data_IF_532423445947
#
_entry.id   IF_532423445947
#
_cell.length_a   1.000
_cell.length_b   1.000
_cell.length_c   1.000
_cell.angle_alpha   90.00
_cell.angle_beta   90.00
_cell.angle_gamma   90.00
#
_symmetry.space_group_name_H-M   'P 1'
#
loop_
_entity.id
_entity.type
_entity.pdbx_description
1 polymer ?
#
# COMPACT_ATOMS: atom_id res chain seq x y z
N UNK A 1 -29.48 29.40 -4.42
CA UNK A 1 -27.55 29.23 -3.47
C UNK A 1 -26.66 27.87 -3.74
N UNK A 2 -27.56 26.43 -4.23
CA UNK A 2 -26.84 25.21 -4.62
C UNK A 2 -26.32 25.89 -6.02
N UNK A 3 -27.37 26.35 -6.99
CA UNK A 3 -27.63 26.50 -8.31
C UNK A 3 -26.32 28.02 -9.05
N UNK A 4 -26.17 28.92 -7.76
CA UNK A 4 -25.35 30.25 -7.52
C UNK A 4 -24.20 30.01 -7.18
N UNK A 5 -23.89 28.24 -6.66
CA UNK A 5 -22.25 27.56 -5.77
C UNK A 5 -22.35 27.14 -7.43
N UNK A 6 -23.06 26.19 -7.94
CA UNK A 6 -22.31 25.62 -9.46
C UNK A 6 -21.94 26.36 -10.40
N UNK A 7 -22.79 27.90 -10.53
CA UNK A 7 -22.68 28.96 -11.23
C UNK A 7 -21.12 29.17 -11.13
N UNK A 8 -20.66 29.56 -10.20
CA UNK A 8 -19.45 30.12 -9.40
C UNK A 8 -17.96 29.36 -9.32
N UNK A 9 -18.91 27.91 -9.18
CA UNK A 9 -17.92 26.53 -9.77
C UNK A 9 -17.69 26.89 -11.43
N UNK A 10 -18.72 26.94 -12.28
CA UNK A 10 -18.03 26.90 -13.40
C UNK A 10 -17.16 28.39 -14.33
N UNK A 11 -17.28 29.76 -13.20
CA UNK A 11 -16.29 30.73 -14.19
C UNK A 11 -14.91 30.50 -13.68
N UNK A 12 -14.17 29.37 -13.05
CA UNK A 12 -13.14 29.90 -11.98
C UNK A 12 -12.37 28.12 -12.02
N UNK A 13 -12.95 27.78 -12.94
CA UNK A 13 -11.96 26.04 -12.49
C UNK A 13 -11.52 25.27 -13.82
N UNK A 14 -9.95 25.43 -13.74
CA UNK A 14 -9.07 25.08 -14.73
C UNK A 14 -8.92 23.26 -13.64
N UNK A 15 -8.36 22.73 -14.56
CA UNK A 15 -8.22 21.68 -14.83
C UNK A 15 -7.45 20.56 -13.07
N UNK A 16 -7.03 21.39 -12.32
CA UNK A 16 -7.18 21.09 -10.96
C UNK A 16 -8.28 20.67 -10.07
N UNK A 17 -9.62 21.12 -10.60
CA UNK A 17 -10.51 20.55 -9.63
C UNK A 17 -10.82 18.52 -10.15
N UNK A 18 -10.83 18.63 -11.43
CA UNK A 18 -11.03 17.12 -11.65
C UNK A 18 -10.51 15.71 -10.68
N UNK A 19 -8.98 16.40 -10.84
CA UNK A 19 -7.98 15.50 -10.04
C UNK A 19 -7.91 15.63 -8.18
N UNK A 20 -8.92 16.67 -7.80
CA UNK A 20 -9.34 16.80 -6.78
C UNK A 20 -10.62 16.37 -6.73
N UNK A 21 -11.80 16.53 -7.52
CA UNK A 21 -13.08 15.71 -7.37
C UNK A 21 -12.93 14.07 -7.33
N UNK A 22 -12.32 13.29 -8.35
CA UNK A 22 -11.85 12.43 -8.32
C UNK A 22 -10.97 11.51 -7.53
N UNK A 23 -10.52 12.08 -6.70
CA UNK A 23 -9.18 12.00 -5.62
C UNK A 23 -9.83 10.89 -4.97
N UNK A 24 -8.75 9.89 -4.23
CA UNK A 24 -10.01 8.90 -3.18
C UNK A 24 -10.23 8.93 -2.22
N UNK A 25 -10.10 10.18 -1.94
CA UNK A 25 -10.90 10.88 -0.61
C UNK A 25 -11.97 11.08 -1.27
N UNK A 26 -12.58 11.49 -2.58
CA UNK A 26 -14.16 12.01 -2.45
C UNK A 26 -14.60 10.45 -2.90
N UNK A 27 -13.55 9.83 -3.59
CA UNK A 27 -14.63 8.59 -4.07
C UNK A 27 -15.02 7.86 -2.61
N UNK A 28 -14.28 7.65 -1.67
CA UNK A 28 -13.91 7.01 -0.75
C UNK A 28 -15.25 7.37 0.46
N UNK A 29 -15.52 8.89 0.63
CA UNK A 29 -16.85 9.44 1.08
C UNK A 29 -17.69 9.50 -0.01
N UNK A 30 -17.67 9.52 -1.18
CA UNK A 30 -19.00 9.79 -1.75
C UNK A 30 -19.87 8.40 -1.76
N UNK A 31 -18.62 7.41 -2.31
CA UNK A 31 -19.25 5.70 -2.38
C UNK A 31 -19.90 5.16 -0.87
N UNK A 32 -19.25 5.67 0.55
CA UNK A 32 -19.76 5.66 1.30
C UNK A 32 -21.16 5.81 1.82
N UNK A 33 -20.96 7.04 1.47
CA UNK A 33 -22.37 7.81 1.93
C UNK A 33 -23.96 7.30 0.89
N UNK A 34 -23.18 7.25 -0.28
CA UNK A 34 -24.07 6.12 -1.18
C UNK A 34 -24.31 4.83 -0.70
N UNK A 35 -23.52 4.05 -0.45
CA UNK A 35 -24.01 3.08 -0.14
C UNK A 35 -24.82 2.73 1.67
N UNK A 36 -24.27 4.27 2.43
CA UNK A 36 -24.84 3.95 3.96
C UNK A 36 -26.17 5.15 3.43
N UNK A 37 -26.75 5.54 2.60
CA UNK A 37 -28.20 6.27 2.34
C UNK A 37 -28.67 5.44 1.90
N UNK A 38 -28.24 4.59 0.66
CA UNK A 38 -28.68 3.81 -0.22
C UNK A 38 -29.42 4.81 -1.71
N UNK A 39 -29.45 4.42 -2.45
CA UNK A 39 -29.93 4.83 -3.91
C UNK A 39 -31.30 5.68 -3.91
N UNK A 40 -32.37 4.64 -3.25
CA UNK A 40 -33.39 5.16 -3.16
C UNK A 40 -33.99 6.36 -1.93
N UNK A 41 -32.97 6.12 -0.65
CA UNK A 41 -33.50 7.20 -0.21
C UNK A 41 -32.78 8.97 -0.57
N UNK A 42 -31.55 8.82 -1.57
CA UNK A 42 -31.27 10.43 -1.67
C UNK A 42 -31.93 10.77 -1.79
N UNK A 43 -32.83 11.16 -2.94
CA UNK A 43 -33.95 11.73 -2.99
C UNK A 43 -34.43 12.54 -1.24
N UNK A 44 -35.28 11.54 -0.46
CA UNK A 44 -35.64 12.36 0.80
C UNK A 44 -34.53 12.88 1.65
N UNK A 45 -33.38 12.06 1.54
CA UNK A 45 -32.07 13.11 2.37
C UNK A 45 -31.96 14.07 1.89
N UNK A 46 -31.64 14.62 0.54
CA UNK A 46 -31.51 15.43 -0.64
C UNK A 46 -32.65 17.06 0.09
N UNK A 47 -33.67 16.01 0.37
CA UNK A 47 -34.93 17.60 0.74
C UNK A 47 -34.88 17.42 2.11
N UNK A 48 -34.75 16.52 2.73
CA UNK A 48 -33.89 17.08 4.63
C UNK A 48 -33.16 17.93 4.85
N UNK A 49 -32.12 18.36 3.67
CA UNK A 49 -30.61 18.91 3.50
C UNK A 49 -31.03 20.22 3.28
N UNK A 50 -32.24 20.44 1.90
CA UNK A 50 -32.35 20.96 1.32
C UNK A 50 -33.74 22.17 2.26
N UNK A 51 -33.53 21.48 3.34
CA UNK A 51 -34.95 22.48 4.46
C UNK A 51 -34.08 23.04 5.25
N UNK A 52 -32.87 22.60 5.43
CA UNK A 52 -31.93 23.21 6.80
C UNK A 52 -31.77 24.53 6.49
N UNK A 53 -31.75 25.46 7.75
CA UNK A 53 -30.99 26.87 7.65
C UNK A 53 -30.27 27.04 6.48
N UNK A 54 -29.83 28.45 6.00
CA UNK A 54 -28.71 28.68 4.95
C UNK A 54 -27.78 28.74 5.70
N UNK A 55 -27.34 28.78 6.97
CA UNK A 55 -25.95 28.63 8.20
C UNK A 55 -25.65 27.37 8.26
N UNK A 56 -26.56 26.30 8.67
CA UNK A 56 -26.12 24.88 8.98
C UNK A 56 -26.00 24.14 7.66
N UNK A 57 -26.29 24.93 6.44
CA UNK A 57 -25.78 24.09 4.95
C UNK A 57 -24.47 24.40 4.94
N UNK A 58 -24.27 26.12 5.21
CA UNK A 58 -22.71 26.29 4.77
C UNK A 58 -21.97 25.59 5.61
N UNK A 59 -22.03 25.09 7.11
CA UNK A 59 -21.83 25.08 8.30
C UNK A 59 -21.02 23.18 7.81
N UNK A 60 -22.13 23.08 6.98
CA UNK A 60 -21.93 21.25 6.37
C UNK A 60 -20.75 21.41 5.40
N UNK A 61 -21.43 22.40 4.12
CA UNK A 61 -20.52 22.03 3.31
C UNK A 61 -19.32 22.49 3.43
N UNK A 62 -18.80 23.31 4.39
CA UNK A 62 -17.25 23.62 4.75
C UNK A 62 -16.76 22.94 5.63
N UNK A 63 -17.81 21.56 6.89
CA UNK A 63 -17.19 20.57 7.56
C UNK A 63 -16.53 19.70 7.00
N UNK A 64 -17.99 19.04 5.43
CA UNK A 64 -17.74 18.31 4.71
C UNK A 64 -16.01 18.48 3.61
N UNK A 65 -16.03 19.64 3.33
CA UNK A 65 -14.64 20.24 2.92
C UNK A 65 -13.16 20.45 3.43
N UNK A 66 -13.57 20.38 4.68
CA UNK A 66 -12.64 20.40 5.89
C UNK A 66 -11.99 18.79 5.61
N UNK A 67 -13.20 17.65 6.07
CA UNK A 67 -12.97 16.52 6.08
C UNK A 67 -12.26 16.14 4.86
N UNK A 68 -12.81 16.42 3.78
CA UNK A 68 -12.13 15.33 2.64
C UNK A 68 -10.56 16.26 2.34
N UNK A 69 -10.46 17.48 2.81
CA UNK A 69 -8.68 17.62 3.06
C UNK A 69 -7.74 17.12 3.91
N UNK A 70 -8.47 17.30 5.07
CA UNK A 70 -7.55 16.02 6.50
C UNK A 70 -7.60 15.17 5.89
N UNK A 71 -8.66 13.79 5.05
CA UNK A 71 -8.61 12.75 4.70
C UNK A 71 -7.60 12.93 3.94
N UNK A 72 -7.25 13.46 2.98
CA UNK A 72 -6.22 13.41 1.62
C UNK A 72 -4.90 14.00 2.28
N UNK A 73 -4.91 14.55 3.29
CA UNK A 73 -3.77 15.12 4.02
C UNK A 73 -2.87 13.97 4.78
N UNK A 74 -3.81 13.29 5.68
CA UNK A 74 -3.76 12.00 6.06
C UNK A 74 -3.19 10.89 5.63
N UNK A 75 -3.94 10.50 4.06
CA UNK A 75 -3.63 9.36 3.61
C UNK A 75 -2.24 9.95 2.88
N UNK A 76 -1.94 11.25 2.43
CA UNK A 76 -0.69 11.27 1.94
C UNK A 76 0.63 11.27 3.29
N UNK A 77 0.16 11.93 4.41
CA UNK A 77 1.27 11.75 5.61
C UNK A 77 1.50 9.98 5.89
N UNK A 78 0.67 9.13 5.76
CA UNK A 78 0.66 8.06 6.45
C UNK A 78 0.79 7.09 5.64
N UNK A 79 1.06 7.67 4.10
CA UNK A 79 1.83 6.69 3.20
C UNK A 79 3.02 6.36 3.68
N UNK A 80 3.74 7.09 3.37
CA UNK A 80 5.24 6.52 3.76
C UNK A 80 5.47 5.79 4.31
N UNK A 81 4.97 6.04 5.98
CA UNK A 81 5.19 5.86 7.41
C UNK A 81 4.90 4.22 7.10
N UNK A 82 3.43 4.25 6.58
CA UNK A 82 2.84 2.94 6.72
C UNK A 82 3.66 2.17 5.62
N UNK A 83 4.42 2.38 4.45
CA UNK A 83 5.52 1.68 3.68
C UNK A 83 6.24 0.97 4.43
N UNK A 84 6.87 2.15 5.11
CA UNK A 84 8.28 2.06 5.95
C UNK A 84 7.95 1.01 7.15
N UNK A 85 6.98 0.95 7.61
CA UNK A 85 6.41 -0.23 8.87
C UNK A 85 6.44 -1.46 7.93
N UNK A 86 5.48 -1.48 6.67
CA UNK A 86 5.39 -2.70 5.90
C UNK A 86 6.85 -3.32 5.68
N UNK A 87 7.97 -2.59 5.30
CA UNK A 87 9.06 -2.61 4.54
C UNK A 87 10.32 -3.22 5.89
N UNK A 88 9.32 -2.93 6.96
CA UNK A 88 10.12 -3.43 8.44
C UNK A 88 11.39 -2.39 9.26
N UNK A 89 11.22 -1.18 8.45
CA UNK A 89 11.78 0.17 9.45
C UNK A 89 10.71 0.54 10.39
N UNK A 90 10.75 0.09 11.27
CA UNK A 90 9.90 0.01 12.63
C UNK A 90 11.00 1.11 13.52
N UNK A 91 10.26 2.45 13.95
CA UNK A 91 10.67 3.08 14.97
C UNK A 91 10.93 2.08 16.40
N UNK A 92 11.50 2.82 16.94
CA UNK A 92 11.70 3.08 18.71
C UNK A 92 10.31 2.71 18.94
N UNK A 93 10.06 1.58 19.88
CA UNK A 93 10.71 1.14 20.44
C UNK A 93 10.98 -0.54 19.42
N UNK A 94 10.00 -0.62 18.45
CA UNK A 94 9.81 -1.62 17.45
C UNK A 94 10.97 -2.32 17.22
N UNK A 95 12.22 -1.27 16.75
CA UNK A 95 13.37 -1.70 16.41
C UNK A 95 14.26 -3.06 16.86
N UNK A 96 14.06 -2.37 18.01
CA UNK A 96 14.63 -4.64 18.34
C UNK A 96 13.72 -5.50 18.08
N UNK A 97 12.77 -5.56 17.86
CA UNK A 97 11.95 -6.84 17.02
C UNK A 97 12.12 -6.84 15.29
N UNK A 98 12.87 -5.92 15.27
CA UNK A 98 12.81 -5.59 13.47
C UNK A 98 14.48 -6.75 13.49
N UNK A 99 15.08 -6.10 14.23
CA UNK A 99 16.31 -6.73 13.94
C UNK A 99 16.27 -8.42 14.71
N UNK A 100 16.13 -8.57 15.37
CA UNK A 100 15.75 -10.04 16.05
C UNK A 100 14.87 -10.89 14.85
N UNK A 101 13.86 -10.04 14.11
CA UNK A 101 13.01 -10.63 12.92
C UNK A 101 14.27 -10.72 11.87
N UNK A 102 14.74 -10.31 11.65
CA UNK A 102 15.70 -10.06 10.64
C UNK A 102 16.97 -11.06 10.77
N UNK A 103 17.58 -11.46 11.84
CA UNK A 103 18.29 -12.40 12.07
C UNK A 103 17.65 -13.78 11.71
N UNK A 104 16.32 -13.98 12.76
CA UNK A 104 15.51 -15.65 12.29
C UNK A 104 15.09 -15.51 11.21
N UNK A 105 15.15 -14.66 9.67
CA UNK A 105 15.14 -14.07 8.55
C UNK A 105 16.44 -15.27 7.87
N UNK A 106 17.03 -14.25 7.74
CA UNK A 106 18.69 -14.32 7.69
C UNK A 106 18.89 -15.91 7.94
N UNK A 107 18.63 -16.45 8.94
CA UNK A 107 18.91 -17.94 8.94
C UNK A 107 18.08 -19.14 8.43
N UNK A 108 17.13 -18.71 8.28
CA UNK A 108 16.22 -19.55 7.24
C UNK A 108 16.86 -19.46 5.73
N UNK A 109 16.58 -18.04 5.24
CA UNK A 109 17.67 -17.94 4.13
C UNK A 109 18.60 -18.50 4.08
N UNK A 110 19.56 -18.92 5.04
CA UNK A 110 20.73 -19.52 5.11
C UNK A 110 20.41 -20.85 4.68
N UNK A 111 19.34 -21.53 5.43
CA UNK A 111 19.01 -23.23 5.42
C UNK A 111 18.69 -23.29 4.50
N UNK A 112 17.85 -22.39 3.21
CA UNK A 112 17.20 -22.67 2.39
C UNK A 112 18.44 -22.40 1.19
N UNK A 113 19.24 -21.57 1.36
CA UNK A 113 20.35 -21.71 0.43
C UNK A 113 21.24 -23.12 -0.13
N UNK A 114 21.42 -23.66 1.28
CA UNK A 114 22.25 -24.64 1.95
C UNK A 114 21.56 -26.11 1.26
N UNK A 115 19.71 -25.65 1.07
CA UNK A 115 19.35 -27.00 1.12
C UNK A 115 18.86 -26.62 -0.91
N UNK A 116 19.09 -25.54 -1.40
CA UNK A 116 18.99 -24.89 -2.89
C UNK A 116 20.41 -25.71 -3.46
N UNK A 117 21.10 -25.39 -2.85
CA UNK A 117 22.91 -26.31 -3.42
C UNK A 117 23.04 -27.33 -3.19
N UNK A 118 22.51 -28.19 -2.20
CA UNK A 118 22.24 -29.83 -2.35
C UNK A 118 21.47 -30.30 -3.61
N UNK A 119 20.46 -30.02 -3.11
CA UNK A 119 19.22 -29.81 -4.61
C UNK A 119 19.81 -30.12 -6.11
N UNK A 120 20.12 -28.79 -6.12
CA UNK A 120 21.01 -28.96 -7.96
C UNK A 120 22.35 -29.58 -7.86
N UNK A 121 22.88 -30.05 -6.88
CA UNK A 121 24.23 -30.58 -6.93
C UNK A 121 23.54 -32.17 -7.31
N UNK A 122 22.26 -32.57 -6.38
CA UNK A 122 22.04 -33.65 -6.85
C UNK A 122 20.76 -33.87 -8.21
N UNK A 123 20.30 -32.86 -8.89
CA UNK A 123 20.09 -32.37 -10.12
C UNK A 123 20.97 -32.81 -11.10
N UNK A 124 22.12 -32.23 -11.15
CA UNK A 124 23.60 -32.29 -12.47
C UNK A 124 23.75 -33.62 -12.29
N UNK A 125 23.36 -34.55 -11.08
CA UNK A 125 23.98 -35.89 -10.97
C UNK A 125 22.86 -36.75 -11.42
N UNK A 126 21.65 -36.27 -12.22
CA UNK A 126 20.45 -37.48 -12.13
C UNK A 126 19.82 -37.81 -11.52
N UNK A 127 19.91 -37.47 -9.80
CA UNK A 127 19.47 -38.23 -9.09
C UNK A 127 18.22 -38.16 -8.02
N UNK A 128 17.97 -36.46 -8.71
CA UNK A 128 16.80 -35.82 -7.87
C UNK A 128 15.39 -36.62 -8.19
N UNK A 129 14.80 -37.07 -7.31
CA UNK A 129 13.29 -37.49 -7.35
C UNK A 129 12.21 -36.45 -7.18
N UNK A 130 11.21 -37.02 -7.87
CA UNK A 130 10.36 -35.47 -7.91
C UNK A 130 9.85 -34.98 -7.21
N UNK A 131 9.92 -35.35 -5.73
CA UNK A 131 9.81 -34.60 -4.76
C UNK A 131 10.62 -33.45 -4.27
N UNK A 132 12.03 -34.06 -4.53
CA UNK A 132 12.74 -33.03 -3.99
C UNK A 132 12.94 -32.08 -5.51
N UNK A 133 12.32 -32.32 -6.91
CA UNK A 133 12.54 -31.63 -7.68
C UNK A 133 10.96 -30.47 -7.73
N UNK A 134 10.18 -30.86 -7.02
CA UNK A 134 8.86 -29.93 -5.95
C UNK A 134 9.96 -29.11 -5.08
N UNK A 135 10.61 -29.46 -4.32
CA UNK A 135 10.99 -28.57 -3.20
C UNK A 135 12.23 -27.45 -3.97
N UNK A 136 12.91 -28.10 -4.91
CA UNK A 136 13.79 -26.98 -5.88
C UNK A 136 13.13 -26.14 -6.26
N UNK A 137 11.99 -26.30 -7.31
CA UNK A 137 11.08 -25.46 -8.17
C UNK A 137 10.77 -24.04 -6.96
N UNK A 138 10.34 -24.44 -5.77
CA UNK A 138 9.73 -24.07 -4.52
C UNK A 138 10.72 -23.33 -4.11
N UNK A 139 12.26 -23.17 -4.04
CA UNK A 139 13.50 -22.49 -3.54
C UNK A 139 13.60 -21.52 -4.60
N UNK A 140 13.53 -21.94 -5.69
CA UNK A 140 14.26 -20.94 -6.75
C UNK A 140 13.04 -19.91 -6.91
N UNK A 141 11.40 -20.34 -6.90
CA UNK A 141 10.85 -19.10 -6.86
C UNK A 141 10.94 -18.10 -5.94
N UNK A 142 11.04 -18.96 -4.35
CA UNK A 142 11.18 -18.06 -3.43
C UNK A 142 12.84 -17.03 -3.62
N UNK A 143 13.68 -17.56 -4.04
CA UNK A 143 15.31 -16.78 -3.82
C UNK A 143 14.69 -15.72 -5.18
N UNK A 144 13.77 -15.56 -5.70
CA UNK A 144 13.31 -14.41 -6.53
C UNK A 144 12.79 -12.91 -5.95
N UNK A 145 12.51 -13.15 -4.60
CA UNK A 145 11.44 -12.45 -3.86
C UNK A 145 13.14 -12.33 -2.89
N UNK A 146 13.81 -12.76 -2.53
CA UNK A 146 14.95 -12.62 -1.61
C UNK A 146 16.25 -11.78 -2.21
N UNK A 147 16.87 -11.13 -0.79
CA UNK A 147 17.86 -10.28 -1.53
C UNK A 147 19.20 -11.43 -1.94
N UNK A 148 20.22 -11.34 -2.79
CA UNK A 148 21.16 -12.03 -2.62
C UNK A 148 22.34 -12.08 -1.99
N UNK A 149 22.09 -10.63 -1.24
CA UNK A 149 23.06 -10.65 0.61
C UNK A 149 22.62 -10.72 1.35
N UNK A 150 23.07 -11.58 2.12
CA UNK A 150 22.44 -12.47 3.37
C UNK A 150 22.42 -10.79 4.35
N UNK A 151 23.31 -9.84 4.32
CA UNK A 151 23.08 -8.79 4.61
C UNK A 151 21.83 -8.14 4.45
N UNK A 152 21.21 -7.88 3.49
CA UNK A 152 20.19 -6.92 3.16
C UNK A 152 18.67 -7.82 3.20
N UNK A 153 18.55 -8.92 4.12
CA UNK A 153 17.80 -9.42 4.68
C UNK A 153 16.98 -8.72 5.38
N UNK A 154 15.45 -8.52 5.09
CA UNK A 154 14.81 -7.25 5.92
C UNK A 154 13.83 -7.85 6.82
N UNK A 155 13.09 -7.10 7.63
CA UNK A 155 12.05 -7.92 8.91
C UNK A 155 10.44 -8.23 8.27
N UNK A 156 10.84 -7.79 6.90
CA UNK A 156 9.63 -9.10 6.66
C UNK A 156 9.67 -9.48 4.60
N UNK A 157 8.43 -9.96 4.60
CA UNK A 157 8.83 -10.61 2.73
C UNK A 157 8.86 -9.06 2.22
N UNK A 158 8.06 -8.43 2.50
CA UNK A 158 7.84 -7.16 1.40
C UNK A 158 8.73 -5.95 1.63
N UNK A 159 9.74 -6.09 2.56
CA UNK A 159 10.98 -5.57 2.68
C UNK A 159 12.20 -6.27 2.06
N UNK A 160 12.26 -7.39 2.24
CA UNK A 160 12.47 -8.47 0.66
C UNK A 160 12.84 -8.57 -0.62
N UNK A 161 11.49 -8.01 -1.02
CA UNK A 161 11.11 -7.92 -2.51
C UNK A 161 11.44 -6.47 -3.01
N UNK A 162 11.53 -5.93 -2.11
CA UNK A 162 11.59 -4.21 -2.30
C UNK A 162 12.95 -3.99 -2.57
N UNK A 163 13.76 -4.93 -1.70
CA UNK A 163 15.31 -4.36 -1.26
C UNK A 163 16.14 -5.31 -2.12
N UNK A 164 15.21 -7.26 -3.00
CA UNK A 164 15.63 -7.46 -3.78
C UNK A 164 15.76 -7.05 -5.16
N UNK A 165 14.64 -6.00 -5.02
CA UNK A 165 14.34 -5.26 -6.67
C UNK A 165 15.17 -3.97 -6.94
N UNK A 166 15.61 -3.42 -5.79
CA UNK A 166 17.01 -2.21 -5.75
C UNK A 166 18.01 -2.56 -5.47
N UNK A 167 18.54 -4.13 -5.10
CA UNK A 167 20.03 -4.37 -5.19
C UNK A 167 20.36 -5.26 -6.78
N UNK A 168 19.30 -5.55 -7.23
CA UNK A 168 19.18 -6.25 -8.46
C UNK A 168 20.47 -5.81 -9.84
N UNK A 169 19.85 -4.29 -10.10
CA UNK A 169 20.34 -3.58 -11.02
C UNK A 169 21.82 -3.54 -10.96
N UNK A 170 22.13 -3.19 -9.63
CA UNK A 170 23.82 -2.84 -8.69
C UNK A 170 24.47 -3.98 -8.85
N UNK A 171 23.97 -5.22 -9.08
CA UNK A 171 24.81 -6.65 -8.66
C UNK A 171 24.93 -6.93 -9.81
N UNK A 172 24.02 -6.68 -11.02
CA UNK A 172 23.79 -7.40 -12.15
C UNK A 172 24.62 -6.35 -13.80
N UNK A 173 24.66 -5.00 -13.38
CA UNK A 173 24.90 -4.14 -14.17
C UNK A 173 26.21 -3.78 -13.55
N UNK A 174 26.25 -2.92 -12.35
CA UNK A 174 27.48 -2.33 -11.62
C UNK A 174 27.09 -0.81 -11.15
N UNK A 175 25.96 -0.73 -11.52
CA UNK A 175 25.59 0.50 -11.28
C UNK A 175 25.71 0.98 -9.97
#
# INVERSE_FOLDING_TARGET
MLSSFFESIGEGLSEKWLDRLFGPAFLFWAGGLLLWVGPRNLAAKWTELAALPAVTQSALLVGALLVLAASDRLGSAFSLPVLRLLEGYWPWPLRRLAAWKAVRRRARVTKSRYRWNELMQKREKETLPWQEARELARLEGDRRYTPPNLDDVMPTRFGDVLRAAETRPRQRYGL
#
